data_IF_870047893691
#
_entry.id   IF_870047893691
#
_cell.length_a   1.000
_cell.length_b   1.000
_cell.length_c   1.000
_cell.angle_alpha   90.00
_cell.angle_beta   90.00
_cell.angle_gamma   90.00
#
_symmetry.space_group_name_H-M   'P 1'
#
loop_
_entity.id
_entity.type
_entity.pdbx_description
1 polymer ?
#
# COMPACT_ATOMS: atom_id res chain seq x y z
N UNK A 1 -30.91 -17.32 52.65
CA UNK A 1 -29.49 -16.76 52.40
C UNK A 1 -28.28 -16.62 52.15
N UNK A 2 -28.11 -18.00 51.84
CA UNK A 2 -26.88 -18.44 51.02
C UNK A 2 -27.29 -18.46 49.08
N UNK A 3 -28.50 -18.99 49.56
CA UNK A 3 -29.01 -19.17 48.00
C UNK A 3 -29.10 -18.16 47.44
N UNK A 4 -29.88 -16.78 48.38
CA UNK A 4 -29.66 -15.74 47.32
C UNK A 4 -28.20 -14.94 46.95
N UNK A 5 -26.97 -15.04 47.85
CA UNK A 5 -26.05 -14.91 47.61
C UNK A 5 -25.40 -15.91 46.17
N UNK A 6 -25.42 -17.04 45.87
CA UNK A 6 -24.96 -17.34 45.21
C UNK A 6 -25.06 -17.06 43.38
N UNK A 7 -26.66 -16.80 43.66
CA UNK A 7 -27.55 -16.32 42.64
C UNK A 7 -27.08 -14.94 41.82
N UNK A 8 -27.00 -13.89 43.31
CA UNK A 8 -26.62 -12.51 43.15
C UNK A 8 -25.26 -12.41 41.98
N UNK A 9 -24.07 -13.96 42.83
CA UNK A 9 -22.69 -13.65 42.41
C UNK A 9 -22.60 -14.05 40.72
N UNK A 10 -23.66 -15.41 41.13
CA UNK A 10 -24.11 -15.60 39.26
C UNK A 10 -24.16 -14.51 38.24
N UNK A 11 -25.40 -14.23 39.08
CA UNK A 11 -25.58 -12.98 38.01
C UNK A 11 -24.98 -11.54 37.51
N UNK A 12 -24.04 -11.63 38.71
CA UNK A 12 -22.85 -10.59 38.91
C UNK A 12 -21.74 -10.89 37.42
N UNK A 13 -21.31 -12.15 38.23
CA UNK A 13 -20.58 -12.96 37.08
C UNK A 13 -20.93 -12.71 35.47
N UNK A 14 -22.28 -13.27 35.17
CA UNK A 14 -23.00 -12.85 33.62
C UNK A 14 -22.74 -11.98 33.31
N UNK A 15 -23.18 -10.68 33.76
CA UNK A 15 -23.54 -9.62 33.70
C UNK A 15 -22.02 -8.83 33.48
N UNK A 16 -20.70 -9.39 33.76
CA UNK A 16 -19.40 -9.09 33.73
C UNK A 16 -18.98 -9.38 32.84
N UNK A 17 -19.16 -11.04 32.28
CA UNK A 17 -18.90 -12.00 31.04
C UNK A 17 -19.80 -11.19 29.64
N UNK A 18 -20.65 -10.91 29.92
CA UNK A 18 -21.67 -9.88 28.41
C UNK A 18 -20.95 -8.56 28.71
N UNK A 19 -20.90 -8.15 29.43
CA UNK A 19 -20.12 -6.64 29.32
C UNK A 19 -18.36 -6.58 28.62
N UNK A 20 -17.77 -7.97 29.52
CA UNK A 20 -16.78 -7.90 28.25
C UNK A 20 -16.27 -8.72 26.99
N UNK A 21 -17.48 -9.19 27.16
CA UNK A 21 -18.37 -9.97 25.31
C UNK A 21 -18.34 -8.77 24.57
N UNK A 22 -19.44 -7.41 24.99
CA UNK A 22 -19.53 -6.16 24.09
C UNK A 22 -18.52 -5.20 24.07
N UNK A 23 -17.32 -5.47 25.10
CA UNK A 23 -16.40 -4.45 24.76
C UNK A 23 -15.65 -4.99 23.46
N UNK A 24 -15.47 -6.55 23.42
CA UNK A 24 -14.43 -7.14 22.91
C UNK A 24 -14.99 -7.22 21.48
N UNK A 25 -16.26 -6.96 21.01
CA UNK A 25 -17.08 -7.65 19.83
C UNK A 25 -16.78 -5.39 19.30
N UNK A 26 -17.18 -4.50 20.33
CA UNK A 26 -17.01 -3.14 20.03
C UNK A 26 -15.69 -3.17 19.01
N UNK A 27 -14.78 -3.13 20.07
CA UNK A 27 -12.93 -3.45 19.85
C UNK A 27 -12.90 -4.27 18.40
N UNK A 28 -13.20 -5.21 18.18
CA UNK A 28 -13.12 -6.04 16.71
C UNK A 28 -13.77 -4.74 15.43
N UNK A 29 -14.92 -4.49 16.14
CA UNK A 29 -15.71 -3.72 15.00
C UNK A 29 -14.74 -2.37 14.61
N UNK A 30 -13.79 -1.96 14.88
CA UNK A 30 -13.36 -0.58 15.43
C UNK A 30 -12.11 -0.62 14.48
N UNK A 31 -11.43 -2.15 14.98
CA UNK A 31 -10.23 -2.47 15.05
C UNK A 31 -9.96 -3.18 13.39
N UNK A 32 -11.08 -4.18 13.31
CA UNK A 32 -10.75 -5.00 11.80
C UNK A 32 -10.15 -3.60 10.08
N UNK A 33 -11.98 -2.83 10.46
CA UNK A 33 -11.09 -1.72 9.31
C UNK A 33 -10.43 -1.08 8.98
N UNK A 34 -9.83 -0.66 10.31
CA UNK A 34 -8.45 -0.24 10.11
C UNK A 34 -7.35 -0.72 9.77
N UNK A 35 -7.18 -2.08 10.43
CA UNK A 35 -6.19 -3.41 9.80
C UNK A 35 -6.54 -3.31 8.69
N UNK A 36 -7.68 -3.96 8.13
CA UNK A 36 -8.06 -4.18 6.70
C UNK A 36 -7.00 -2.81 5.44
N UNK A 37 -7.61 -1.51 5.59
CA UNK A 37 -6.88 -0.45 5.39
C UNK A 37 -5.49 -0.46 5.22
N UNK A 38 -5.33 -0.85 6.44
CA UNK A 38 -3.67 -0.46 6.31
C UNK A 38 -3.01 -1.57 5.92
N UNK A 39 -3.25 -2.80 5.73
CA UNK A 39 -2.65 -3.75 4.98
C UNK A 39 -2.99 -3.68 3.09
N UNK A 40 -3.91 -2.54 3.28
CA UNK A 40 -4.72 -2.64 1.40
C UNK A 40 -3.33 -1.37 1.25
N UNK A 41 -3.27 -0.46 1.91
CA UNK A 41 -2.33 0.50 1.92
C UNK A 41 -0.63 -0.23 1.80
N UNK A 42 -0.62 -0.99 2.34
CA UNK A 42 0.99 -1.62 2.73
C UNK A 42 0.74 -2.54 1.60
N UNK A 43 0.10 -3.50 1.09
CA UNK A 43 0.22 -4.26 0.22
C UNK A 43 0.16 -3.78 -1.13
N UNK A 44 -0.44 -2.45 -1.54
CA UNK A 44 0.10 -1.80 -2.83
C UNK A 44 1.19 -0.39 -1.97
N UNK A 45 2.59 -0.97 -1.97
CA UNK A 45 3.38 -0.13 -2.16
C UNK A 45 3.06 0.46 -3.83
N UNK A 46 3.15 1.69 -3.88
CA UNK A 46 3.31 2.71 -4.99
C UNK A 46 3.80 1.86 -5.86
N UNK A 47 4.31 1.02 -6.77
CA UNK A 47 4.61 -0.08 -7.63
C UNK A 47 3.85 -0.66 -8.38
N UNK A 48 2.26 -0.71 -8.39
CA UNK A 48 1.49 -1.04 -9.01
C UNK A 48 0.65 -0.39 -9.55
N UNK A 49 0.27 1.06 -9.46
CA UNK A 49 -1.46 1.53 -9.83
C UNK A 49 -1.06 3.18 -9.81
N UNK A 50 0.32 3.53 -10.31
CA UNK A 50 0.55 4.62 -11.09
C UNK A 50 0.90 4.32 -12.38
N UNK A 51 0.43 3.60 -12.84
CA UNK A 51 0.81 3.73 -14.61
C UNK A 51 1.12 5.46 -14.92
N UNK A 52 2.63 5.44 -15.88
CA UNK A 52 3.03 6.18 -16.05
C UNK A 52 1.63 6.54 -17.13
N UNK A 53 1.26 8.01 -17.26
CA UNK A 53 0.16 8.25 -18.54
C UNK A 53 1.18 9.47 -19.46
N UNK A 54 2.00 10.00 -19.32
CA UNK A 54 3.04 10.19 -19.94
C UNK A 54 4.10 10.40 -19.54
N UNK A 55 5.35 10.58 -20.86
CA UNK A 55 6.27 10.80 -21.07
C UNK A 55 7.11 11.73 -20.56
N UNK A 56 7.97 11.77 -19.67
CA UNK A 56 8.79 13.50 -19.59
C UNK A 56 9.89 13.70 -20.70
N UNK A 57 9.93 14.91 -20.98
CA UNK A 57 10.17 15.51 -22.07
C UNK A 57 11.93 15.85 -21.64
N UNK A 58 12.14 16.01 -20.38
CA UNK A 58 13.37 16.69 -19.74
C UNK A 58 14.68 15.02 -20.14
N UNK A 59 15.66 15.62 -20.44
CA UNK A 59 16.86 14.70 -20.55
C UNK A 59 16.97 14.51 -18.96
N UNK A 60 17.49 12.95 -18.70
CA UNK A 60 17.96 12.51 -17.31
C UNK A 60 18.68 12.54 -17.17
N UNK A 61 19.65 13.13 -16.36
CA UNK A 61 21.39 12.80 -15.86
C UNK A 61 21.31 11.52 -15.12
N UNK A 62 22.67 11.02 -15.99
CA UNK A 62 23.42 9.33 -15.62
C UNK A 62 23.37 9.47 -14.26
N UNK A 63 24.06 10.23 -13.00
CA UNK A 63 24.38 10.27 -12.18
C UNK A 63 23.27 10.63 -11.00
N UNK A 64 21.95 10.56 -11.80
CA UNK A 64 20.90 10.42 -10.72
C UNK A 64 20.28 9.75 -11.11
N UNK A 65 20.35 8.29 -11.93
CA UNK A 65 19.87 7.28 -12.39
C UNK A 65 20.34 6.11 -11.09
N UNK A 66 19.29 5.56 -10.38
CA UNK A 66 19.96 4.47 -9.75
C UNK A 66 18.99 3.38 -10.18
N UNK A 67 18.24 2.99 -10.65
CA UNK A 67 17.76 1.74 -11.70
C UNK A 67 16.43 1.98 -12.32
N UNK A 68 16.08 1.04 -13.49
CA UNK A 68 14.71 1.43 -14.30
C UNK A 68 13.98 -0.13 -14.23
N UNK A 69 12.46 0.34 -13.68
CA UNK A 69 11.12 -0.67 -14.13
C UNK A 69 11.10 -0.21 -15.44
N UNK A 70 10.46 -1.66 -16.15
CA UNK A 70 9.77 -1.41 -17.23
C UNK A 70 7.85 -1.43 -16.63
N UNK A 71 7.41 -0.57 -17.62
CA UNK A 71 6.03 -0.70 -17.66
C UNK A 71 5.67 -1.40 -19.15
N UNK A 72 4.40 -2.08 -19.44
CA UNK A 72 3.77 -3.02 -20.67
C UNK A 72 2.39 -2.56 -20.55
N UNK A 73 1.89 -2.57 -21.49
CA UNK A 73 0.55 -1.92 -21.62
C UNK A 73 -0.05 -3.24 -21.44
N UNK A 74 -1.51 -2.78 -20.16
CA UNK A 74 -2.28 -4.19 -19.76
C UNK A 74 -3.83 -3.56 -19.56
N UNK A 75 -4.98 -4.11 -18.23
CA UNK A 75 -6.12 -4.00 -18.83
C UNK A 75 -5.75 -1.96 -18.02
N UNK A 76 -4.72 -2.07 -16.87
CA UNK A 76 -4.70 -0.30 -16.06
C UNK A 76 -4.04 0.32 -16.97
N UNK A 77 -3.29 0.42 -17.38
CA UNK A 77 -2.12 0.96 -18.34
C UNK A 77 -1.96 0.80 -19.99
N UNK A 78 -2.70 2.18 -20.35
CA UNK A 78 -2.64 1.98 -22.01
C UNK A 78 -1.48 2.44 -22.36
N UNK A 79 0.12 2.68 -21.97
CA UNK A 79 0.96 3.30 -22.33
C UNK A 79 2.22 2.32 -22.17
N UNK A 80 3.27 1.64 -23.10
CA UNK A 80 4.41 1.49 -22.57
C UNK A 80 5.50 2.55 -22.10
N UNK A 81 6.00 2.17 -20.88
CA UNK A 81 6.87 3.17 -20.02
C UNK A 81 8.28 2.56 -19.73
N UNK A 82 9.53 3.33 -19.68
CA UNK A 82 10.53 3.16 -18.91
C UNK A 82 10.14 4.08 -17.88
N UNK A 83 10.36 3.38 -16.39
CA UNK A 83 10.32 4.10 -15.01
C UNK A 83 12.12 4.22 -14.72
N UNK A 84 12.16 5.56 -14.58
CA UNK A 84 13.61 5.46 -13.83
C UNK A 84 13.13 5.66 -12.51
N UNK A 85 14.09 5.26 -11.97
CA UNK A 85 14.01 5.47 -10.42
C UNK A 85 15.26 6.52 -9.69
N UNK A 86 15.08 7.63 -9.16
CA UNK A 86 16.05 8.93 -9.39
C UNK A 86 16.78 8.75 -7.79
N UNK A 87 18.49 9.18 -7.71
CA UNK A 87 18.58 9.40 -6.40
C UNK A 87 18.12 10.40 -5.33
N UNK A 88 17.07 11.00 -5.98
CA UNK A 88 15.88 11.82 -5.20
C UNK A 88 14.66 11.03 -4.56
N UNK A 89 14.71 10.10 -4.77
CA UNK A 89 13.11 9.00 -4.52
C UNK A 89 12.32 9.24 -5.54
N UNK A 90 12.51 9.96 -6.34
CA UNK A 90 11.23 10.12 -7.50
C UNK A 90 11.19 9.25 -8.49
N UNK A 91 10.15 9.33 -9.42
CA UNK A 91 9.90 8.41 -10.53
C UNK A 91 10.06 8.93 -11.67
N UNK A 92 10.30 8.47 -12.69
CA UNK A 92 10.25 9.45 -13.91
C UNK A 92 10.07 8.31 -15.09
N UNK A 93 8.70 8.21 -15.77
CA UNK A 93 8.45 8.06 -16.96
C UNK A 93 9.02 8.42 -18.13
N UNK A 94 9.56 7.83 -18.84
CA UNK A 94 10.18 7.76 -20.44
C UNK A 94 9.34 6.78 -21.12
N UNK A 95 9.94 8.10 -22.50
CA UNK A 95 9.22 6.70 -23.68
C UNK A 95 10.18 5.67 -24.45
N UNK A 96 10.17 4.42 -24.02
CA UNK A 96 11.04 3.43 -24.74
C UNK A 96 11.31 3.62 -26.07
N UNK A 97 10.68 4.07 -27.00
CA UNK A 97 11.28 4.41 -28.24
C UNK A 97 12.58 5.53 -28.68
N UNK A 98 12.38 6.00 -27.38
CA UNK A 98 13.42 7.31 -27.32
C UNK A 98 14.95 6.99 -26.91
N UNK A 99 16.04 7.72 -28.18
CA UNK A 99 17.25 7.57 -28.14
C UNK A 99 17.61 7.81 -26.40
N UNK A 100 17.28 9.05 -26.27
CA UNK A 100 17.68 9.29 -24.92
C UNK A 100 17.32 8.46 -23.78
N UNK A 101 16.17 7.61 -23.84
CA UNK A 101 15.94 6.24 -22.54
C UNK A 101 16.97 5.49 -22.83
N UNK A 102 16.92 5.54 -24.35
CA UNK A 102 17.86 4.01 -24.64
C UNK A 102 18.96 4.20 -23.63
N UNK A 103 20.07 5.61 -23.71
CA UNK A 103 21.46 6.54 -23.52
C UNK A 103 20.82 6.02 -21.67
N UNK A 104 19.97 6.71 -21.20
CA UNK A 104 19.54 6.28 -19.81
C UNK A 104 19.62 5.27 -19.14
N UNK A 105 19.34 4.08 -19.64
CA UNK A 105 18.96 2.67 -19.48
C UNK A 105 20.70 1.89 -19.49
N UNK A 106 21.34 2.46 -20.50
CA UNK A 106 23.12 2.16 -20.44
C UNK A 106 23.98 2.68 -19.55
N UNK A 107 23.33 3.74 -18.58
CA UNK A 107 24.02 4.15 -17.36
C UNK A 107 23.71 4.03 -16.42
N UNK A 108 22.92 2.85 -16.04
CA UNK A 108 22.35 1.79 -15.00
C UNK A 108 22.90 0.64 -14.95
N UNK A 109 23.04 0.01 -16.21
CA UNK A 109 23.58 -1.58 -16.41
C UNK A 109 25.09 -1.08 -15.96
#
# INVERSE_FOLDING_TARGET
>A
MLLLLLLLLLLLMLLLLLQLLMLLLLLLLLLLPLIYLSLFIQGNPMKGLICCLSYTKRQLPCKRLLAYSLQTINQNCDINAVIFHMTNGRFVCADPLSSQTRRGMQCVE
#
